data_IF_697021292053
#
_entry.id   IF_697021292053
#
_cell.length_a   1.000
_cell.length_b   1.000
_cell.length_c   1.000
_cell.angle_alpha   90.00
_cell.angle_beta   90.00
_cell.angle_gamma   90.00
#
_symmetry.space_group_name_H-M   'P 1'
#
loop_
_entity.id
_entity.type
_entity.pdbx_description
1 polymer ?
#
# COMPACT_ATOMS: atom_id res chain seq x y z
N UNK A 1 1.67 -23.10 -2.51
CA UNK A 1 0.05 -23.38 -1.97
C UNK A 1 0.38 -23.01 -0.78
N UNK A 2 0.10 -21.78 -0.61
CA UNK A 2 -0.12 -20.99 0.99
C UNK A 2 -1.74 -21.54 1.29
N UNK A 3 -1.75 -22.11 2.19
CA UNK A 3 -3.36 -22.26 2.78
C UNK A 3 -3.06 -21.48 3.80
N UNK A 4 -4.28 -20.04 3.78
CA UNK A 4 -4.70 -18.80 4.48
C UNK A 4 -5.58 -19.86 5.70
N UNK A 5 -5.58 -19.74 6.65
CA UNK A 5 -6.52 -19.82 7.46
C UNK A 5 -7.87 -19.38 7.90
N UNK A 6 -8.78 -20.05 8.05
CA UNK A 6 -10.24 -19.85 8.24
C UNK A 6 -10.48 -18.57 8.40
N UNK A 7 -11.10 -17.88 7.61
CA UNK A 7 -11.80 -16.32 7.78
C UNK A 7 -13.21 -16.98 8.48
N UNK A 8 -13.29 -15.91 9.68
CA UNK A 8 -14.43 -16.05 10.54
C UNK A 8 -15.60 -15.73 9.43
N UNK A 9 -16.92 -16.40 8.99
CA UNK A 9 -18.00 -15.88 8.22
C UNK A 9 -17.73 -14.23 8.68
N UNK A 10 -17.88 -13.19 8.08
CA UNK A 10 -18.37 -12.76 7.80
C UNK A 10 -20.11 -12.83 6.98
N UNK A 11 -20.94 -12.50 8.51
CA UNK A 11 -22.34 -12.80 7.92
C UNK A 11 -22.58 -11.43 7.25
N UNK A 12 -23.61 -11.21 6.33
CA UNK A 12 -23.73 -10.36 5.23
C UNK A 12 -24.36 -8.85 5.42
N UNK A 13 -23.36 -7.83 6.01
CA UNK A 13 -23.93 -6.93 5.69
C UNK A 13 -24.17 -6.63 4.69
N UNK A 14 -25.07 -6.02 4.66
CA UNK A 14 -25.78 -5.90 3.15
C UNK A 14 -24.81 -4.83 2.20
N UNK A 15 -25.17 -5.03 1.22
CA UNK A 15 -24.32 -4.77 0.00
C UNK A 15 -24.76 -3.55 -0.45
N UNK A 16 -25.37 -2.44 0.79
CA UNK A 16 -25.79 -1.13 0.26
C UNK A 16 -24.89 0.11 1.00
N UNK A 17 -24.83 1.28 -0.17
CA UNK A 17 -23.26 2.12 0.06
C UNK A 17 -24.03 2.73 1.47
N UNK A 18 -23.97 2.25 2.91
CA UNK A 18 -23.87 2.85 4.11
C UNK A 18 -23.39 4.77 4.01
N UNK A 19 -24.35 5.42 2.99
CA UNK A 19 -24.08 6.92 3.72
C UNK A 19 -24.66 6.85 4.66
N UNK A 20 -23.77 7.43 6.09
CA UNK A 20 -24.29 7.80 7.03
C UNK A 20 -24.75 9.42 6.62
N UNK A 21 -25.89 9.67 6.89
CA UNK A 21 -26.45 11.09 6.65
C UNK A 21 -25.97 11.90 7.58
N UNK A 22 -25.76 13.13 6.62
CA UNK A 22 -24.86 14.39 6.75
C UNK A 22 -23.24 14.39 7.13
N UNK A 23 -22.96 14.98 5.94
CA UNK A 23 -21.77 15.90 5.98
C UNK A 23 -20.23 14.88 6.19
N UNK A 24 -20.49 13.83 6.04
CA UNK A 24 -19.06 12.74 6.22
C UNK A 24 -18.63 12.44 4.72
N UNK A 25 -16.85 12.59 5.21
CA UNK A 25 -16.19 11.98 3.95
C UNK A 25 -16.17 11.60 2.64
N UNK A 26 -16.57 10.85 2.81
CA UNK A 26 -16.87 9.16 1.34
C UNK A 26 -17.63 10.07 0.18
N UNK A 27 -18.41 10.81 0.63
CA UNK A 27 -19.69 11.32 -0.28
C UNK A 27 -18.95 12.43 -1.14
N UNK A 28 -18.21 13.14 -0.58
CA UNK A 28 -17.04 13.96 -1.31
C UNK A 28 -16.20 13.95 -2.12
N UNK A 29 -15.81 12.72 -1.52
CA UNK A 29 -14.53 12.10 -2.24
C UNK A 29 -14.79 11.86 -3.49
N UNK A 30 -15.50 11.03 -3.51
CA UNK A 30 -16.24 10.35 -4.80
C UNK A 30 -16.90 11.45 -5.98
N UNK A 31 -17.43 12.69 -5.36
CA UNK A 31 -17.62 13.96 -6.42
C UNK A 31 -16.25 14.67 -6.30
N UNK A 32 -15.12 14.69 -6.32
CA UNK A 32 -14.04 15.50 -5.95
C UNK A 32 -12.93 14.65 -6.93
N UNK A 33 -12.83 12.93 -6.87
CA UNK A 33 -12.03 12.27 -7.74
C UNK A 33 -12.34 12.84 -9.19
N UNK A 34 -11.84 13.48 -9.64
CA UNK A 34 -10.74 13.05 -11.08
C UNK A 34 -10.30 11.81 -11.84
N UNK A 35 -10.79 10.49 -11.71
CA UNK A 35 -9.93 9.49 -11.89
C UNK A 35 -11.40 8.82 -12.75
N UNK A 36 -10.76 8.01 -13.85
CA UNK A 36 -11.31 7.06 -14.73
C UNK A 36 -11.63 5.64 -14.44
N UNK A 37 -10.86 5.37 -13.18
CA UNK A 37 -11.11 3.77 -13.14
C UNK A 37 -10.98 3.65 -11.85
N UNK A 38 -10.42 4.68 -10.38
CA UNK A 38 -10.28 4.16 -9.31
C UNK A 38 -11.41 5.25 -8.47
N UNK A 39 -12.22 4.49 -8.08
CA UNK A 39 -13.10 5.09 -6.86
C UNK A 39 -14.26 4.98 -8.01
N UNK A 40 -14.68 4.58 -8.97
CA UNK A 40 -15.86 4.15 -9.40
C UNK A 40 -17.08 3.34 -8.30
N UNK A 41 -16.49 2.73 -7.50
CA UNK A 41 -17.19 2.28 -6.25
C UNK A 41 -16.38 2.15 -4.80
N UNK A 42 -16.89 2.76 -3.71
CA UNK A 42 -16.42 2.96 -2.65
C UNK A 42 -16.93 2.41 -1.40
N UNK A 43 -16.46 1.92 -0.55
CA UNK A 43 -16.92 1.05 0.68
C UNK A 43 -16.03 2.04 1.50
N UNK A 44 -16.79 2.43 2.50
CA UNK A 44 -16.58 3.08 3.55
C UNK A 44 -17.13 2.47 5.15
N UNK A 45 -15.88 2.43 6.31
CA UNK A 45 -16.63 1.82 7.25
C UNK A 45 -15.78 2.76 8.50
N UNK A 46 -16.73 2.40 9.84
CA UNK A 46 -16.08 3.44 10.52
C UNK A 46 -15.23 2.77 11.40
N UNK A 47 -15.10 1.18 11.39
CA UNK A 47 -14.21 0.39 11.25
C UNK A 47 -14.60 -1.03 11.08
N UNK A 48 -13.16 -1.78 10.59
CA UNK A 48 -12.65 -2.50 10.02
C UNK A 48 -12.19 -3.36 10.82
N UNK A 49 -11.83 -5.06 10.24
CA UNK A 49 -10.63 -5.44 10.93
C UNK A 49 -9.01 -4.80 9.88
N UNK A 50 -9.39 -5.10 8.96
CA UNK A 50 -8.41 -4.66 7.64
C UNK A 50 -9.06 -4.36 6.71
N UNK A 51 -8.77 -3.21 5.74
CA UNK A 51 -9.23 -2.70 4.41
C UNK A 51 -8.28 -3.82 3.55
N UNK A 52 -7.45 -3.89 3.80
CA UNK A 52 -6.55 -5.47 2.51
C UNK A 52 -7.70 -6.31 2.79
N UNK A 53 -8.05 -6.68 4.08
CA UNK A 53 -8.42 -8.69 4.45
C UNK A 53 -9.98 -8.07 3.77
N UNK A 54 -10.66 -7.13 3.94
CA UNK A 54 -11.93 -6.73 3.60
C UNK A 54 -11.82 -6.94 2.16
N UNK A 55 -10.82 -6.06 1.11
CA UNK A 55 -10.73 -6.19 -0.17
C UNK A 55 -10.57 -7.54 -1.01
N UNK A 56 -9.44 -8.29 -0.09
CA UNK A 56 -9.42 -9.75 -0.77
C UNK A 56 -10.40 -10.48 -1.09
N UNK A 57 -11.22 -10.19 0.19
CA UNK A 57 -12.77 -11.37 0.76
C UNK A 57 -13.37 -10.86 -0.34
N UNK A 58 -13.92 -9.45 -0.75
CA UNK A 58 -14.58 -9.21 -1.57
C UNK A 58 -14.56 -9.99 -3.15
N UNK A 59 -12.82 -10.18 -3.23
CA UNK A 59 -12.07 -10.81 -4.77
C UNK A 59 -12.80 -12.01 -4.54
N UNK A 60 -12.54 -12.85 -3.52
CA UNK A 60 -12.60 -14.10 -2.94
C UNK A 60 -14.01 -14.63 -3.41
N UNK A 61 -14.78 -14.15 -2.65
CA UNK A 61 -16.09 -14.06 -2.90
C UNK A 61 -16.75 -14.21 -4.46
N UNK A 62 -16.37 -13.13 -4.87
CA UNK A 62 -16.70 -12.91 -6.86
C UNK A 62 -16.50 -14.05 -6.95
N UNK A 63 -14.53 -14.42 -7.05
CA UNK A 63 -14.25 -15.66 -7.92
C UNK A 63 -14.82 -17.20 -7.55
N UNK A 64 -15.64 -17.63 -6.17
CA UNK A 64 -16.34 -18.84 -6.06
C UNK A 64 -17.07 -18.73 -6.91
N UNK A 65 -17.95 -17.76 -7.31
CA UNK A 65 -19.01 -17.20 -7.31
C UNK A 65 -19.29 -17.63 -9.19
N UNK A 66 -18.37 -17.41 -9.23
CA UNK A 66 -18.26 -17.20 -11.06
C UNK A 66 -17.84 -19.06 -11.09
N UNK A 67 -17.20 -19.75 -10.47
CA UNK A 67 -16.79 -20.90 -10.83
C UNK A 67 -18.20 -21.97 -10.62
N UNK A 68 -18.79 -21.64 -9.64
CA UNK A 68 -19.96 -22.27 -9.07
C UNK A 68 -21.04 -21.84 -10.08
N UNK A 69 -21.00 -21.13 -11.63
CA UNK A 69 -21.83 -20.70 -12.42
C UNK A 69 -21.26 -21.37 -13.49
N UNK A 70 -20.20 -21.94 -13.41
CA UNK A 70 -19.23 -22.42 -15.08
C UNK A 70 -19.18 -21.16 -16.12
N UNK A 71 -18.45 -20.01 -15.25
CA UNK A 71 -18.45 -19.24 -16.05
C UNK A 71 -16.81 -18.51 -15.93
N UNK A 72 -16.25 -19.31 -16.52
CA UNK A 72 -14.97 -18.41 -17.01
C UNK A 72 -14.19 -17.21 -17.72
N UNK A 73 -15.43 -16.59 -18.44
CA UNK A 73 -15.50 -14.71 -18.78
C UNK A 73 -16.33 -14.07 -18.20
N UNK A 74 -16.36 -13.98 -16.91
CA UNK A 74 -16.98 -12.80 -16.46
C UNK A 74 -16.27 -11.96 -16.00
N UNK A 75 -16.07 -10.33 -15.93
CA UNK A 75 -16.09 -9.81 -15.28
C UNK A 75 -15.65 -9.78 -14.18
N UNK A 76 -14.72 -9.72 -13.83
CA UNK A 76 -13.80 -9.72 -12.71
C UNK A 76 -13.82 -7.85 -12.41
N UNK A 77 -13.43 -7.10 -13.67
CA UNK A 77 -13.64 -5.98 -14.25
C UNK A 77 -14.52 -4.83 -13.45
N UNK A 78 -15.83 -5.29 -12.55
CA UNK A 78 -16.88 -4.76 -11.40
C UNK A 78 -16.04 -4.74 -10.49
N UNK A 79 -15.01 -5.33 -10.27
CA UNK A 79 -14.14 -4.37 -8.34
C UNK A 79 -13.14 -3.93 -9.04
N UNK A 80 -12.54 -3.60 -10.27
CA UNK A 80 -11.61 -2.68 -10.71
C UNK A 80 -11.82 -1.25 -10.20
N UNK A 81 -11.03 -0.86 -9.58
CA UNK A 81 -10.72 0.34 -9.18
C UNK A 81 -11.79 0.76 -7.96
N UNK A 82 -12.47 -0.47 -7.05
CA UNK A 82 -12.98 -0.61 -6.04
C UNK A 82 -12.13 0.32 -4.92
N UNK A 83 -12.02 0.96 -4.34
CA UNK A 83 -11.77 1.45 -2.83
C UNK A 83 -12.57 0.81 -1.40
N UNK A 84 -11.73 0.83 -0.24
CA UNK A 84 -12.22 -0.07 0.62
C UNK A 84 -11.45 1.22 1.94
N UNK A 85 -12.43 1.83 2.37
CA UNK A 85 -11.85 2.97 3.44
C UNK A 85 -12.23 2.30 4.34
N UNK A 86 -11.46 2.85 5.76
CA UNK A 86 -12.08 2.78 7.21
C UNK A 86 -11.44 3.76 7.73
N UNK A 87 -12.12 4.14 8.93
CA UNK A 87 -11.54 5.65 9.90
C UNK A 87 -10.86 4.55 11.12
N UNK A 88 -10.53 3.78 11.14
CA UNK A 88 -9.99 2.64 12.15
C UNK A 88 -9.67 1.36 11.82
N UNK A 89 -8.84 0.66 12.26
CA UNK A 89 -8.27 -0.60 11.33
C UNK A 89 -7.80 -1.46 13.01
N UNK A 90 -8.87 -2.51 13.38
CA UNK A 90 -8.49 -3.16 14.68
C UNK A 90 -7.49 -4.31 14.45
N UNK A 91 -6.85 -5.14 13.38
CA UNK A 91 -6.06 -5.90 12.87
C UNK A 91 -5.25 -5.40 11.59
N UNK A 92 -4.75 -4.39 10.96
CA UNK A 92 -3.93 -3.70 9.95
C UNK A 92 -3.50 -4.38 9.66
N UNK A 93 -2.82 -5.04 8.30
CA UNK A 93 -1.61 -5.71 8.28
C UNK A 93 -0.59 -5.36 7.72
N UNK A 94 0.22 -5.71 8.06
CA UNK A 94 1.79 -5.17 7.32
C UNK A 94 2.14 -6.95 6.68
N UNK A 95 3.52 -6.72 5.83
CA UNK A 95 4.09 -7.41 4.76
C UNK A 95 4.01 -8.84 5.28
N UNK A 96 4.74 -9.14 6.84
CA UNK A 96 4.64 -10.55 7.31
C UNK A 96 3.41 -10.74 8.35
N UNK A 97 3.19 -11.80 8.59
CA UNK A 97 1.86 -11.95 9.18
C UNK A 97 1.70 -11.37 10.42
N UNK A 98 3.21 -11.23 11.63
CA UNK A 98 3.79 -10.84 12.46
C UNK A 98 3.52 -9.32 12.60
N UNK A 99 3.88 -8.87 11.30
CA UNK A 99 4.04 -7.02 11.82
C UNK A 99 2.28 -6.56 11.47
N UNK A 100 1.83 -5.85 12.09
CA UNK A 100 0.67 -5.48 12.45
C UNK A 100 0.82 -3.85 11.95
N UNK A 101 -0.03 -3.09 11.18
CA UNK A 101 -0.06 -1.59 11.36
C UNK A 101 -0.91 -1.23 11.97
N UNK A 102 -0.69 -0.06 13.21
CA UNK A 102 -1.77 0.50 14.08
C UNK A 102 -2.13 1.31 13.35
N UNK A 103 -3.81 1.18 13.60
CA UNK A 103 -4.52 2.18 12.57
C UNK A 103 -5.50 3.04 13.82
N UNK A 104 -5.22 3.85 14.23
CA UNK A 104 -6.16 4.33 15.36
C UNK A 104 -6.99 5.38 13.98
N UNK A 105 -8.19 6.02 14.59
CA UNK A 105 -8.74 7.22 13.71
C UNK A 105 -7.63 8.38 13.83
N UNK A 106 -7.33 9.28 12.57
CA UNK A 106 -6.56 10.20 12.53
C UNK A 106 -5.77 10.24 11.42
N UNK A 107 -5.98 8.54 10.83
CA UNK A 107 -5.08 8.28 9.60
C UNK A 107 -5.56 8.13 8.74
N UNK A 108 -5.03 7.87 7.20
CA UNK A 108 -5.83 7.22 6.19
C UNK A 108 -5.56 5.88 5.83
N UNK A 109 -6.35 5.44 5.74
CA UNK A 109 -6.26 3.65 5.84
C UNK A 109 -7.00 2.96 4.86
N UNK A 110 -6.37 3.06 3.74
CA UNK A 110 -7.58 2.55 2.15
C UNK A 110 -7.03 1.39 1.59
N UNK A 111 -7.58 0.75 1.21
CA UNK A 111 -6.91 -0.38 -0.21
C UNK A 111 -7.67 0.07 -1.21
N UNK A 112 -7.28 -0.46 -2.45
CA UNK A 112 -7.54 0.16 -4.06
C UNK A 112 -7.52 -1.53 -4.20
N UNK A 113 -8.23 -1.75 -5.10
CA UNK A 113 -8.55 -3.31 -5.80
C UNK A 113 -8.51 -2.69 -7.36
N UNK A 114 -7.10 -3.66 -8.05
CA UNK A 114 -7.34 -3.62 -9.09
C UNK A 114 -6.91 -4.60 -10.49
N UNK A 115 -7.25 -4.90 -11.51
CA UNK A 115 -6.91 -5.76 -12.21
C UNK A 115 -5.46 -5.49 -13.80
N UNK A 116 -4.59 -5.30 -13.25
CA UNK A 116 -3.56 -5.34 -13.95
C UNK A 116 -3.05 -5.83 -14.87
N UNK A 117 -2.50 -5.37 -16.18
CA UNK A 117 -2.73 -5.91 -17.35
C UNK A 117 -1.20 -6.10 -17.31
N UNK A 118 -0.45 -5.90 -16.34
CA UNK A 118 1.24 -6.42 -16.81
C UNK A 118 1.37 -7.63 -16.22
N UNK A 119 2.84 -8.31 -16.40
CA UNK A 119 2.94 -9.52 -16.08
C UNK A 119 3.24 -9.66 -15.13
N UNK A 120 2.96 -10.75 -14.47
CA UNK A 120 3.06 -11.57 -12.89
C UNK A 120 5.09 -10.76 -12.39
N UNK A 121 5.47 -10.93 -13.13
CA UNK A 121 7.24 -10.41 -12.98
C UNK A 121 6.90 -9.03 -12.15
N UNK A 122 6.40 -8.08 -13.20
CA UNK A 122 6.13 -6.92 -12.69
C UNK A 122 5.54 -6.66 -11.44
N UNK A 123 4.58 -7.58 -11.08
CA UNK A 123 4.34 -6.97 -9.84
C UNK A 123 4.99 -6.03 -8.47
N UNK A 124 6.07 -6.17 -8.39
CA UNK A 124 6.37 -5.94 -7.89
C UNK A 124 6.85 -4.25 -8.17
N UNK A 125 6.59 -3.81 -8.91
CA UNK A 125 6.55 -2.40 -9.58
C UNK A 125 5.13 -1.80 -9.02
N UNK A 126 4.43 -2.50 -8.67
CA UNK A 126 2.90 -1.61 -7.63
C UNK A 126 2.90 -0.98 -6.59
N UNK A 127 3.67 -1.60 -5.99
CA UNK A 127 4.22 -0.98 -4.38
C UNK A 127 5.04 0.35 -4.78
N UNK A 128 5.79 0.35 -5.76
CA UNK A 128 7.01 1.40 -6.22
C UNK A 128 5.92 2.29 -6.85
N UNK A 129 5.12 1.84 -7.71
CA UNK A 129 3.93 3.61 -8.35
C UNK A 129 2.93 3.88 -6.78
N UNK A 130 2.83 2.94 -6.27
CA UNK A 130 1.93 3.48 -5.06
C UNK A 130 2.58 4.01 -3.77
N UNK A 131 4.22 3.72 -4.17
CA UNK A 131 5.27 4.99 -3.51
C UNK A 131 5.13 6.16 -3.72
N UNK A 132 5.50 6.15 -5.02
CA UNK A 132 5.96 7.44 -6.11
C UNK A 132 4.49 8.06 -5.30
N UNK A 133 3.12 7.80 -5.62
CA UNK A 133 1.78 8.32 -5.43
C UNK A 133 1.80 9.00 -4.50
N UNK A 134 2.01 8.65 -3.15
CA UNK A 134 1.77 8.57 -1.28
C UNK A 134 3.02 10.13 -1.29
N UNK A 135 4.63 9.59 -1.76
CA UNK A 135 5.34 10.88 -1.62
C UNK A 135 5.28 12.07 -2.58
N UNK A 136 4.34 11.98 -3.82
CA UNK A 136 3.90 12.83 -4.11
C UNK A 136 3.21 13.61 -3.84
N UNK A 137 2.11 12.75 -3.06
CA UNK A 137 1.00 13.62 -2.60
C UNK A 137 1.40 14.05 -1.08
N UNK A 138 2.36 13.85 -0.30
CA UNK A 138 2.71 14.25 1.03
C UNK A 138 3.57 15.58 0.57
N UNK A 139 4.20 15.61 -0.32
CA UNK A 139 4.84 16.70 -0.39
C UNK A 139 4.26 18.06 -1.43
N UNK A 140 3.23 17.76 -2.30
CA UNK A 140 2.59 18.81 -2.50
C UNK A 140 1.15 19.01 -1.54
N UNK A 141 1.18 18.38 -0.85
CA UNK A 141 -0.29 19.27 0.12
C UNK A 141 0.25 19.60 1.40
N UNK A 142 1.38 19.08 1.56
CA UNK A 142 2.29 19.52 3.00
C UNK A 142 3.52 20.47 2.63
N UNK A 143 3.91 20.45 2.07
CA UNK A 143 5.46 20.89 1.26
C UNK A 143 6.56 20.21 2.44
N UNK A 144 6.07 19.26 3.07
CA UNK A 144 7.29 17.85 3.68
C UNK A 144 8.18 17.41 2.28
N UNK A 145 9.15 16.85 2.95
CA UNK A 145 10.56 16.27 1.77
C UNK A 145 10.26 14.62 2.18
N UNK A 146 9.15 14.27 1.55
CA UNK A 146 8.93 12.81 2.08
C UNK A 146 9.97 12.26 0.78
N UNK A 147 10.41 10.96 1.42
CA UNK A 147 11.41 10.39 0.31
C UNK A 147 10.66 8.62 0.06
N UNK A 148 11.13 8.02 -0.45
CA UNK A 148 10.98 6.71 -0.63
C UNK A 148 11.94 5.27 -0.53
N UNK A 149 12.08 5.10 1.29
CA UNK A 149 12.61 4.00 1.30
C UNK A 149 12.17 2.40 0.69
N UNK A 150 12.94 1.72 -0.21
CA UNK A 150 12.51 0.76 -0.56
C UNK A 150 12.24 -0.18 0.06
N UNK A 151 11.32 -1.09 0.02
CA UNK A 151 10.35 -1.18 -1.35
C UNK A 151 9.07 0.04 -1.26
N UNK A 152 8.68 -0.16 0.27
CA UNK A 152 7.14 0.61 0.50
C UNK A 152 6.79 1.18 1.49
N UNK A 153 8.29 1.60 1.91
CA UNK A 153 8.00 2.98 3.27
C UNK A 153 8.12 3.98 2.58
N UNK A 154 7.29 5.37 3.34
CA UNK A 154 7.80 6.51 2.36
C UNK A 154 8.00 7.19 4.43
N UNK A 155 9.17 7.87 4.19
CA UNK A 155 9.58 8.23 5.20
C UNK A 155 9.75 9.99 4.87
N UNK A 156 10.29 10.82 6.42
CA UNK A 156 10.17 12.12 6.50
C UNK A 156 11.42 11.94 7.48
N UNK A 157 12.30 12.79 7.13
CA UNK A 157 14.06 12.97 7.92
C UNK A 157 14.27 11.47 8.33
N UNK A 158 14.07 10.51 7.75
CA UNK A 158 14.27 9.08 8.10
C UNK A 158 13.33 8.33 9.14
N UNK A 159 12.04 9.14 9.25
CA UNK A 159 11.23 8.01 10.29
C UNK A 159 9.95 7.91 9.59
N UNK A 160 9.29 6.77 9.45
CA UNK A 160 8.06 5.98 8.61
C UNK A 160 6.78 7.17 9.01
N UNK A 161 6.35 7.76 8.30
CA UNK A 161 4.94 8.16 7.72
C UNK A 161 3.89 7.46 7.30
N UNK A 162 4.49 6.50 6.19
CA UNK A 162 3.90 5.85 5.50
C UNK A 162 3.97 4.36 5.01
N UNK A 163 3.30 3.24 4.89
CA UNK A 163 3.86 1.99 4.53
C UNK A 163 2.24 1.74 3.28
N UNK A 164 3.09 0.52 2.63
CA UNK A 164 2.20 0.37 1.65
C UNK A 164 2.56 -1.32 1.42
N UNK A 165 1.09 -1.95 1.66
CA UNK A 165 1.38 -3.42 1.19
C UNK A 165 0.15 -3.60 -0.11
N UNK A 166 0.74 -5.04 -0.84
CA UNK A 166 0.26 -5.27 -1.88
C UNK A 166 -0.07 -6.78 -1.73
N UNK A 167 -1.13 -7.18 -1.68
CA UNK A 167 -1.77 -8.65 -2.22
C UNK A 167 -2.12 -8.93 -3.97
N UNK A 168 -1.39 -9.98 -4.01
CA UNK A 168 -1.38 -9.71 -5.87
C UNK A 168 -1.82 -11.88 -6.28
N UNK A 169 -2.80 -11.91 -6.53
CA UNK A 169 -3.68 -13.29 -7.33
C UNK A 169 -2.87 -13.41 -8.69
N UNK A 170 -2.49 -14.41 -8.81
CA UNK A 170 -1.83 -14.60 -10.12
C UNK A 170 -1.81 -16.22 -10.58
N UNK A 171 -2.16 -16.31 -11.73
CA UNK A 171 -2.40 -17.75 -12.34
C UNK A 171 -1.35 -17.59 -13.68
N UNK A 172 -0.25 -18.65 -13.47
CA UNK A 172 0.37 -18.60 -14.63
C UNK A 172 1.33 -17.01 -14.70
N UNK A 173 1.41 -16.71 -15.92
CA UNK A 173 2.62 -15.08 -16.15
C UNK A 173 1.52 -14.08 -15.81
N UNK A 174 0.22 -14.19 -15.62
CA UNK A 174 -0.90 -13.48 -15.41
C UNK A 174 -1.67 -12.49 -13.92
N UNK A 175 -1.49 -11.43 -13.98
CA UNK A 175 -1.89 -11.04 -12.70
C UNK A 175 -3.51 -10.87 -12.89
N UNK A 176 -4.45 -11.76 -12.01
CA UNK A 176 -5.81 -12.23 -11.67
C UNK A 176 -5.98 -10.63 -11.35
N UNK A 177 -5.56 -10.25 -10.08
CA UNK A 177 -6.01 -8.48 -9.27
C UNK A 177 -4.68 -8.42 -8.34
N UNK A 178 -4.76 -7.22 -8.02
CA UNK A 178 -3.82 -6.57 -6.73
C UNK A 178 -4.77 -5.85 -6.40
N UNK A 179 -4.23 -5.82 -4.99
CA UNK A 179 -5.23 -5.10 -3.77
C UNK A 179 -4.03 -4.59 -3.38
N UNK A 180 -4.07 -3.31 -3.37
CA UNK A 180 -3.05 -2.07 -2.70
C UNK A 180 -3.23 -1.60 -1.33
N UNK A 181 -2.53 -1.66 -0.43
CA UNK A 181 -3.09 -0.99 0.64
C UNK A 181 -2.07 -0.07 0.77
N UNK A 182 -3.05 1.04 1.62
CA UNK A 182 -2.11 1.92 1.32
C UNK A 182 -2.76 2.27 3.16
N UNK A 183 -1.36 2.65 3.89
CA UNK A 183 -1.54 3.57 5.55
C UNK A 183 -1.11 4.84 5.37
N UNK A 184 -1.13 5.77 5.92
CA UNK A 184 -0.60 7.42 6.18
C UNK A 184 -1.03 7.44 7.46
N UNK A 185 -0.01 7.98 8.00
CA UNK A 185 0.27 8.42 9.82
C UNK A 185 -0.17 10.09 9.55
N UNK A 186 -1.32 10.36 9.46
CA UNK A 186 -1.89 11.97 9.08
C UNK A 186 -2.01 12.82 10.27
N UNK A 187 -2.95 12.72 10.82
CA UNK A 187 -3.83 13.64 12.10
C UNK A 187 -3.70 12.49 13.25
N UNK A 188 -2.01 11.45 12.95
CA UNK A 188 -2.40 10.87 14.66
C UNK A 188 -1.02 11.77 15.58
N UNK A 189 -1.21 11.52 16.74
CA UNK A 189 -0.45 11.49 17.87
C UNK A 189 0.66 10.62 18.08
N UNK A 190 2.37 10.52 17.80
CA UNK A 190 2.70 9.27 17.36
C UNK A 190 3.15 8.62 19.21
N UNK A 191 2.93 9.44 20.37
CA UNK A 191 3.26 8.74 21.39
C UNK A 191 1.81 7.88 21.21
N UNK A 192 0.86 7.75 20.82
CA UNK A 192 -0.06 6.81 21.05
C UNK A 192 0.13 5.30 20.44
N UNK A 193 0.94 5.55 19.62
CA UNK A 193 1.97 4.41 18.42
C UNK A 193 2.53 3.72 18.90
N UNK A 194 3.79 4.33 19.42
CA UNK A 194 4.87 4.39 20.19
C UNK A 194 4.62 3.17 21.53
N UNK A 195 3.52 3.87 22.03
CA UNK A 195 3.46 2.94 22.97
C UNK A 195 3.02 1.72 23.31
N UNK A 196 1.89 1.55 21.58
CA UNK A 196 1.39 -0.14 21.26
C UNK A 196 1.94 -0.69 21.02
N UNK A 197 3.38 -0.01 19.76
CA UNK A 197 4.45 -0.54 19.53
C UNK A 197 5.32 -1.86 20.45
N UNK A 198 5.50 -0.54 21.12
CA UNK A 198 6.81 -1.13 22.89
C UNK A 198 5.98 -2.59 23.19
N UNK A 199 4.43 -1.95 23.47
CA UNK A 199 4.04 -3.67 23.95
C UNK A 199 3.64 -4.91 24.01
N UNK A 200 3.41 -4.57 21.89
CA UNK A 200 3.06 -5.94 21.62
C UNK A 200 4.63 -6.60 21.35
N UNK A 201 6.04 -6.21 21.64
CA UNK A 201 7.18 -6.89 21.45
C UNK A 201 7.71 -7.77 22.37
N UNK A 202 7.51 -9.33 21.63
CA UNK A 202 7.94 -10.12 22.94
C UNK A 202 9.82 -10.26 22.28
N UNK A 203 10.69 -10.34 23.80
CA UNK A 203 11.84 -10.11 23.18
C UNK A 203 12.76 -10.87 22.78
N UNK A 204 12.70 -10.84 21.51
CA UNK A 204 13.66 -11.92 20.53
C UNK A 204 13.83 -11.63 19.17
N UNK A 205 14.08 -9.53 18.61
CA UNK A 205 14.16 -10.01 17.42
C UNK A 205 15.33 -8.84 17.01
N UNK A 206 16.23 -9.46 16.64
CA UNK A 206 17.79 -8.84 16.48
C UNK A 206 17.89 -8.26 14.94
N UNK A 207 16.49 -8.11 14.23
CA UNK A 207 16.82 -7.82 12.99
C UNK A 207 15.63 -6.43 12.49
N UNK A 208 15.35 -5.57 13.95
CA UNK A 208 14.52 -4.90 13.82
C UNK A 208 15.72 -3.54 13.12
N UNK A 209 14.54 -3.53 12.02
CA UNK A 209 15.15 -1.81 11.61
C UNK A 209 14.26 -1.06 12.57
N UNK A 210 14.92 0.25 13.04
CA UNK A 210 14.43 0.75 14.10
C UNK A 210 14.42 1.76 13.60
N UNK A 211 13.12 1.69 12.70
CA UNK A 211 12.86 3.09 11.89
C UNK A 211 11.64 3.40 13.14
N UNK A 212 11.90 4.79 13.08
CA UNK A 212 11.29 5.59 14.13
C UNK A 212 10.06 6.10 13.44
N UNK A 213 8.99 6.10 13.72
CA UNK A 213 7.53 6.46 13.52
C UNK A 213 7.12 7.45 13.49
N UNK A 214 6.61 8.30 12.55
CA UNK A 214 5.93 9.91 12.52
C UNK A 214 4.67 9.89 12.13
N UNK A 215 3.93 11.03 11.62
CA UNK A 215 2.23 11.43 11.75
C UNK A 215 3.04 12.65 10.64
N UNK A 216 2.10 13.06 9.61
CA UNK A 216 2.24 14.22 9.07
C UNK A 216 1.71 15.62 10.08
N UNK A 217 0.76 15.29 10.68
CA UNK A 217 0.81 16.21 11.98
C UNK A 217 2.21 16.72 12.95
N UNK A 218 2.39 15.52 13.25
CA UNK A 218 3.53 16.17 13.97
C UNK A 218 4.91 16.57 13.15
N UNK A 219 5.77 16.43 11.73
CA UNK A 219 6.24 17.15 11.04
C UNK A 219 5.81 18.33 10.75
N UNK A 220 4.91 18.89 10.58
CA UNK A 220 3.94 20.08 10.55
C UNK A 220 3.62 21.07 12.00
N UNK A 221 4.50 20.64 12.96
CA UNK A 221 4.18 21.31 14.05
C UNK A 221 2.93 21.51 14.78
N UNK A 222 2.47 20.27 14.57
CA UNK A 222 1.24 19.60 15.21
C UNK A 222 -0.09 20.33 14.70
N UNK A 223 -0.06 20.66 13.68
CA UNK A 223 -0.76 21.59 12.18
C UNK A 223 -1.81 19.95 12.12
N UNK A 224 -2.72 20.22 12.12
CA UNK A 224 -3.26 19.27 11.41
C UNK A 224 -3.78 19.21 9.84
N UNK A 225 -3.87 18.10 9.10
CA UNK A 225 -3.80 18.33 7.50
C UNK A 225 -5.12 18.02 6.80
N UNK A 226 -5.61 18.25 5.60
CA UNK A 226 -6.97 18.09 5.27
C UNK A 226 -6.88 16.49 4.63
N UNK A 227 -7.22 15.97 5.40
CA UNK A 227 -7.47 14.15 4.57
C UNK A 227 -8.47 13.89 3.98
N UNK A 228 -9.12 14.36 3.55
CA UNK A 228 -10.15 14.43 2.24
C UNK A 228 -9.62 14.76 1.14
N UNK A 229 -8.72 15.69 0.98
CA UNK A 229 -7.45 16.38 -0.34
C UNK A 229 -6.51 15.80 -0.09
N UNK A 230 -5.67 15.66 0.63
CA UNK A 230 -4.93 14.03 0.65
C UNK A 230 -5.41 12.68 0.11
N UNK A 231 -6.45 12.30 0.18
CA UNK A 231 -7.69 10.92 -0.09
C UNK A 231 -7.33 11.13 -1.52
N UNK A 232 -7.80 12.66 -2.09
CA UNK A 232 -8.65 12.87 -3.61
C UNK A 232 -6.81 12.64 -4.64
N UNK A 233 -6.07 13.39 -3.94
CA UNK A 233 -4.66 14.03 -4.68
C UNK A 233 -4.20 12.37 -4.60
N UNK A 234 -4.54 12.15 -3.73
CA UNK A 234 -3.60 10.43 -3.46
C UNK A 234 -4.19 9.17 -4.72
N UNK A 235 -5.54 9.29 -5.28
CA UNK A 235 -6.05 8.34 -5.55
C UNK A 235 -6.01 9.10 -7.40
N UNK A 236 -5.79 10.28 -7.54
CA UNK A 236 -5.47 10.60 -8.90
C UNK A 236 -4.04 10.14 -9.09
N UNK A 237 -3.56 10.58 -8.12
CA UNK A 237 -1.98 10.06 -8.68
C UNK A 237 -1.37 8.80 -8.50
N UNK A 238 -1.86 8.16 -7.90
CA UNK A 238 -2.33 6.76 -7.92
C UNK A 238 -2.73 6.02 -9.64
N UNK A 239 -3.85 6.52 -9.76
CA UNK A 239 -4.33 6.74 -11.34
C UNK A 239 -3.84 6.48 -12.55
N UNK A 240 -2.69 7.84 -12.61
CA UNK A 240 -1.73 8.45 -13.04
C UNK A 240 -0.77 7.43 -13.22
N UNK A 241 0.32 7.21 -12.12
CA UNK A 241 1.65 6.42 -12.79
C UNK A 241 0.92 4.96 -12.50
N UNK A 242 -0.48 3.88 -12.16
CA UNK A 242 -0.76 2.78 -12.10
C UNK A 242 -0.92 3.04 -14.38
N UNK A 243 -1.66 3.58 -14.69
CA UNK A 243 -2.06 3.86 -16.20
C UNK A 243 -0.84 4.05 -17.26
N UNK A 244 -0.21 4.79 -16.07
CA UNK A 244 1.71 5.20 -16.96
C UNK A 244 2.33 3.85 -17.11
N UNK A 245 1.99 2.78 -16.21
CA UNK A 245 2.95 1.43 -16.14
C UNK A 245 2.20 0.74 -17.09
N UNK A 246 0.87 0.63 -17.06
CA UNK A 246 0.45 -0.29 -18.45
C UNK A 246 0.53 0.64 -19.63
N UNK A 247 0.51 1.47 -20.02
CA UNK A 247 0.66 2.02 -21.10
C UNK A 247 1.83 1.85 -22.02
N UNK A 248 3.05 2.65 -20.99
CA UNK A 248 4.40 3.08 -21.06
C UNK A 248 5.51 2.03 -20.67
N UNK A 249 5.04 1.00 -19.62
CA UNK A 249 6.01 0.20 -19.36
C UNK A 249 6.69 0.82 -17.85
N UNK A 250 7.79 0.20 -17.57
CA UNK A 250 8.46 0.22 -15.71
C UNK A 250 9.43 1.75 -16.31
N UNK A 251 9.94 1.97 -17.49
CA UNK A 251 10.77 3.43 -17.53
C UNK A 251 10.49 4.46 -16.75
N UNK A 252 9.49 4.76 -17.39
CA UNK A 252 9.13 6.31 -16.43
C UNK A 252 8.82 6.01 -15.03
N UNK A 253 8.43 4.96 -14.55
CA UNK A 253 8.34 4.47 -13.03
C UNK A 253 9.44 4.70 -12.31
N UNK A 254 10.56 3.77 -12.88
CA UNK A 254 12.00 3.72 -12.75
C UNK A 254 12.44 5.16 -12.92
N UNK A 255 12.12 5.95 -13.35
CA UNK A 255 13.03 7.22 -13.48
C UNK A 255 12.00 8.31 -12.68
N UNK A 256 10.80 7.94 -11.89
CA UNK A 256 10.50 8.74 -11.38
C UNK A 256 10.88 8.50 -9.64
N UNK A 257 10.78 7.16 -9.88
CA UNK A 257 11.15 6.49 -8.32
C UNK A 257 12.44 7.16 -8.18
N UNK A 258 13.85 6.64 -8.71
CA UNK A 258 15.36 7.43 -8.20
C UNK A 258 14.83 8.65 -8.24
N UNK A 259 14.27 9.83 -8.27
CA UNK A 259 13.72 10.69 -8.38
C UNK A 259 13.51 11.39 -6.66
N UNK A 260 12.53 10.38 -6.43
CA UNK A 260 12.29 10.10 -4.95
C UNK A 260 12.95 9.17 -3.56
N UNK A 261 13.79 8.32 -4.56
CA UNK A 261 14.02 7.42 -3.63
C UNK A 261 15.03 7.95 -2.56
N UNK A 262 15.23 7.66 -0.88
CA UNK A 262 15.92 7.25 0.06
C UNK A 262 17.55 6.33 0.14
N UNK A 263 16.91 5.49 -0.84
CA UNK A 263 17.93 4.07 -0.88
C UNK A 263 19.08 4.01 -1.41
N UNK A 264 19.03 4.91 -2.91
CA UNK A 264 20.03 4.29 -3.97
C UNK A 264 21.75 5.16 -3.17
N UNK A 265 22.79 4.19 -3.10
CA UNK A 265 23.43 4.90 -2.77
C UNK A 265 24.12 4.71 -0.83
N UNK A 266 22.85 3.56 -0.39
CA UNK A 266 23.16 3.18 0.57
C UNK A 266 23.47 2.22 1.15
N UNK A 267 23.92 1.26 2.03
CA UNK A 267 24.19 0.26 2.69
C UNK A 267 23.07 -0.40 2.47
N UNK A 268 22.60 -1.46 2.15
CA UNK A 268 21.92 -2.46 2.94
C UNK A 268 21.84 -3.37 2.97
N UNK A 269 21.48 -4.38 3.54
CA UNK A 269 21.68 -5.83 4.41
C UNK A 269 20.54 -6.92 3.97
N UNK A 270 20.88 -7.83 3.50
CA UNK A 270 19.60 -8.80 2.68
C UNK A 270 20.08 -9.97 3.67
N UNK A 271 19.00 -10.80 3.93
CA UNK A 271 19.06 -11.91 4.24
C UNK A 271 18.88 -12.71 2.74
N UNK A 272 19.28 -14.08 2.02
CA UNK A 272 18.97 -14.71 1.19
C UNK A 272 19.41 -16.40 2.27
N UNK A 273 18.46 -16.42 2.02
CA UNK A 273 18.42 -18.24 3.14
C UNK A 273 19.24 -17.82 4.03
N UNK A 274 20.25 -18.30 4.16
CA UNK A 274 21.16 -18.53 5.53
C UNK A 274 22.39 -17.40 5.50
N UNK A 275 22.63 -16.69 4.76
CA UNK A 275 23.40 -15.78 4.04
C UNK A 275 22.96 -14.01 4.22
N UNK A 276 23.59 -13.29 4.69
CA UNK A 276 23.93 -11.73 5.09
C UNK A 276 24.62 -11.51 3.88
N UNK A 277 23.54 -10.92 2.54
CA UNK A 277 24.75 -10.48 1.92
C UNK A 277 24.74 -8.31 2.22
N UNK A 278 26.06 -8.13 2.29
CA UNK A 278 25.69 -6.77 2.39
C UNK A 278 26.64 -6.03 1.22
N UNK A 279 25.75 -4.25 0.70
CA UNK A 279 26.04 -3.51 -0.56
C UNK A 279 25.39 -2.30 -0.43
N UNK A 280 25.94 -1.89 -1.64
CA UNK A 280 25.31 -0.91 -1.64
C UNK A 280 24.21 -0.61 -2.89
N UNK A 281 22.80 -0.17 -2.87
CA UNK A 281 21.91 -0.27 -3.45
C UNK A 281 22.30 0.92 -4.79
N UNK A 282 21.98 0.17 -5.91
CA UNK A 282 22.43 1.01 -7.54
C UNK A 282 21.53 1.06 -8.42
N UNK A 283 20.36 0.31 -8.50
CA UNK A 283 19.60 0.53 -9.12
C UNK A 283 18.21 -0.22 -8.61
N UNK A 284 17.10 -0.03 -9.92
CA UNK A 284 16.15 -1.53 -9.60
C UNK A 284 15.86 -1.38 -10.99
N UNK A 285 15.63 -2.66 -11.03
CA UNK A 285 15.42 -3.80 -12.67
C UNK A 285 13.91 -3.20 -13.15
N UNK A 286 13.68 -3.85 -14.30
CA UNK A 286 12.41 -3.56 -14.89
C UNK A 286 11.11 -4.08 -14.62
N UNK A 287 11.65 -5.04 -13.39
CA UNK A 287 10.85 -5.97 -12.67
C UNK A 287 10.55 -5.37 -11.52
N UNK A 288 11.40 -4.22 -10.67
CA UNK A 288 11.44 -3.26 -10.15
C UNK A 288 12.23 -3.78 -8.23
N UNK A 289 12.77 -4.81 -8.75
CA UNK A 289 13.33 -5.69 -7.90
C UNK A 289 14.92 -5.03 -7.65
N UNK A 290 15.32 -4.15 -6.45
CA UNK A 290 16.38 -3.78 -5.73
C UNK A 290 17.43 -4.21 -6.35
N UNK A 291 18.39 -3.45 -7.14
CA UNK A 291 20.50 -3.76 -7.40
C UNK A 291 21.34 -3.67 -6.16
N UNK A 292 21.22 -4.64 -5.92
CA UNK A 292 22.93 -3.94 -4.94
C UNK A 292 24.03 -4.21 -5.38
N UNK A 293 25.06 -3.66 -5.41
CA UNK A 293 26.24 -3.88 -5.53
C UNK A 293 27.66 -4.30 -4.14
N UNK A 294 27.70 -5.40 -3.88
CA UNK A 294 28.68 -6.26 -3.32
C UNK A 294 30.07 -5.62 -3.33
N UNK A 295 31.12 -5.73 -2.59
CA UNK A 295 32.40 -5.35 -2.46
C UNK A 295 33.15 -6.08 -3.40
N UNK A 296 32.73 -7.17 -3.19
CA UNK A 296 33.82 -7.87 -5.14
C UNK A 296 33.11 -7.12 -6.10
N UNK A 297 32.35 -6.39 -6.19
CA UNK A 297 31.89 -5.82 -7.64
C UNK A 297 30.47 -6.52 -8.31
N UNK A 298 30.39 -7.87 -7.29
CA UNK A 298 29.25 -8.40 -8.50
C UNK A 298 27.19 -7.37 -7.60
N UNK A 299 26.50 -7.55 -8.69
CA UNK A 299 25.38 -7.02 -8.76
C UNK A 299 24.37 -8.49 -8.06
N UNK A 300 23.97 -7.94 -7.15
CA UNK A 300 22.75 -8.75 -6.64
C UNK A 300 21.60 -8.58 -6.68
N UNK A 301 20.21 -9.16 -7.13
CA UNK A 301 18.81 -8.84 -7.03
C UNK A 301 18.45 -9.04 -5.84
N UNK A 302 17.76 -7.84 -5.11
CA UNK A 302 16.68 -7.78 -3.90
C UNK A 302 15.73 -8.33 -4.00
N UNK A 303 14.87 -9.09 -3.56
CA UNK A 303 13.35 -9.44 -3.60
C UNK A 303 12.90 -9.33 -2.73
#
# INVERSE_FOLDING_TARGET
>A
MVIVPFIKSYQDIDDTIVCPSSSSTPWKLRRLLNTAIIGKKIYYYKELDSTQTFAVSKIEKKLLLLKDKGREDDNSDDLHGTIVIAERQTSGRGRSIEKKWISPKGGIWLSVILMPKIRAAQSTLLPIVSAIAVCDTINEKTNLKSRIKWPNDIIIEGKKVSGILVDVGTESEKINYAVIGIGINANLDVSTISSTIVNSSKKNDYLRSHTEVTSLKNELCNRSVDVPGIMQLLLEKLEYYYTELEMEGPENIKHEWKKRTDTLGKVVKLRKQNEIIEGVAVDIDDDGILLVKTDDGNIHQLI
#
